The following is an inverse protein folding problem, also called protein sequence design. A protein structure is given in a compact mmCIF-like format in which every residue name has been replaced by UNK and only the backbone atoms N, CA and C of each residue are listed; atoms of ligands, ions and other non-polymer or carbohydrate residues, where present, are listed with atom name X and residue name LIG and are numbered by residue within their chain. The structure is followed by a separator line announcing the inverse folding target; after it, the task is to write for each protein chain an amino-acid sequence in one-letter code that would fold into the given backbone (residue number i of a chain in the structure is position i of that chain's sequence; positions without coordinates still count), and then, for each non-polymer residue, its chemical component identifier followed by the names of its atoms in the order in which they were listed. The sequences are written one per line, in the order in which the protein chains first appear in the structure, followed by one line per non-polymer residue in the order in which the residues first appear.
data_IF_848240439619
#
_entry.id   IF_848240439619
#
_cell.length_a   1.000
_cell.length_b   1.000
_cell.length_c   1.000
_cell.angle_alpha   90.00
_cell.angle_beta   90.00
_cell.angle_gamma   90.00
#
_symmetry.space_group_name_H-M   'P 1'
#
loop_
_entity.id
_entity.type
_entity.pdbx_description
1 polymer ?
#
# COMPACT_ATOMS: atom_id res chain seq x y z
N UNK A 1 -1.31 -21.07 -7.73
CA UNK A 1 -0.66 -22.76 -7.83
C UNK A 1 -1.95 -23.11 -6.92
N UNK A 2 -2.07 -23.03 -5.70
CA UNK A 2 -2.68 -23.91 -4.49
C UNK A 2 -4.28 -23.80 -4.96
N UNK A 3 -4.99 -22.94 -5.73
CA UNK A 3 -6.30 -22.82 -6.08
C UNK A 3 -6.80 -24.04 -7.19
N UNK A 4 -5.63 -23.48 -8.01
CA UNK A 4 -5.54 -24.57 -9.25
C UNK A 4 -5.22 -25.88 -9.09
N UNK A 5 -3.84 -26.46 -8.26
CA UNK A 5 -3.76 -27.56 -7.79
C UNK A 5 -4.22 -28.31 -6.61
N UNK A 6 -5.27 -27.73 -6.06
CA UNK A 6 -5.95 -28.63 -5.00
C UNK A 6 -6.34 -29.71 -4.68
N UNK A 7 -6.88 -30.09 -6.12
CA UNK A 7 -7.03 -31.64 -6.38
C UNK A 7 -5.63 -32.55 -6.15
N UNK A 8 -4.55 -32.32 -6.29
CA UNK A 8 -3.38 -32.65 -6.16
C UNK A 8 -2.96 -32.90 -4.45
N UNK A 9 -3.02 -31.34 -4.21
CA UNK A 9 -2.68 -30.87 -2.88
C UNK A 9 -3.41 -31.72 -1.64
N UNK A 10 -4.40 -31.45 -1.65
CA UNK A 10 -5.51 -32.17 -0.94
C UNK A 10 -5.29 -33.40 -0.82
N UNK A 11 -4.69 -34.69 -1.48
CA UNK A 11 -3.98 -35.85 -1.18
C UNK A 11 -3.10 -36.03 0.00
N UNK A 12 -2.17 -35.12 -0.08
CA UNK A 12 -1.04 -35.36 0.99
C UNK A 12 -1.61 -34.76 2.61
N UNK A 13 -0.97 -35.55 3.34
CA UNK A 13 -1.21 -35.10 4.59
C UNK A 13 0.52 -34.17 4.95
N UNK A 14 -0.01 -33.14 5.44
CA UNK A 14 0.82 -31.93 5.68
C UNK A 14 1.58 -32.25 6.90
N UNK A 15 2.92 -32.04 7.49
CA UNK A 15 3.19 -31.95 9.16
C UNK A 15 3.25 -30.50 9.07
N UNK A 16 3.32 -29.36 8.42
CA UNK A 16 3.37 -27.92 8.50
C UNK A 16 2.75 -27.47 7.31
N UNK A 17 2.09 -26.81 7.61
CA UNK A 17 1.56 -25.36 6.41
C UNK A 17 2.18 -24.15 6.88
N UNK A 18 2.94 -23.45 6.03
CA UNK A 18 3.31 -22.36 6.48
C UNK A 18 2.64 -21.30 5.17
N UNK A 19 2.26 -20.22 5.62
CA UNK A 19 1.82 -19.26 4.84
C UNK A 19 2.65 -18.39 5.03
N UNK A 20 2.62 -17.60 3.62
CA UNK A 20 3.94 -16.10 3.76
C UNK A 20 2.87 -15.22 3.41
N UNK A 21 3.13 -14.02 4.03
CA UNK A 21 2.05 -12.93 3.99
C UNK A 21 0.41 -13.46 4.46
N UNK A 22 0.62 -13.60 5.49
CA UNK A 22 -1.11 -14.19 5.81
C UNK A 22 -2.01 -13.43 5.82
N UNK A 23 -1.59 -11.81 5.65
CA UNK A 23 -2.94 -10.89 5.69
C UNK A 23 -3.76 -11.24 4.06
N UNK A 24 -3.12 -12.61 3.15
CA UNK A 24 -4.16 -13.24 1.81
C UNK A 24 -4.97 -13.61 2.25
N UNK A 25 -5.38 -14.34 3.45
CA UNK A 25 -6.06 -15.14 4.21
C UNK A 25 -6.85 -15.02 5.13
N UNK A 26 -7.04 -13.33 5.61
CA UNK A 26 -7.73 -12.79 6.24
C UNK A 26 -9.36 -12.36 6.32
N UNK A 27 -9.95 -12.80 4.98
CA UNK A 27 -10.86 -13.22 4.71
C UNK A 27 -11.55 -14.41 4.97
N UNK A 28 -12.46 -15.05 5.72
CA UNK A 28 -12.68 -15.96 5.67
C UNK A 28 -13.80 -16.46 4.39
N UNK A 29 -14.33 -15.73 3.96
CA UNK A 29 -14.70 -16.40 2.71
C UNK A 29 -14.19 -15.95 1.41
N UNK A 30 -12.80 -15.90 1.72
CA UNK A 30 -11.77 -15.64 0.19
C UNK A 30 -11.64 -16.88 -0.14
N UNK A 31 -11.44 -17.50 -1.30
CA UNK A 31 -11.50 -18.28 -1.78
C UNK A 31 -10.19 -19.17 -1.67
N UNK A 32 -9.19 -18.19 -1.76
CA UNK A 32 -7.56 -18.69 -1.12
C UNK A 32 -7.97 -19.75 0.77
N UNK A 33 -8.74 -18.88 1.20
CA UNK A 33 -9.08 -18.76 2.64
C UNK A 33 -10.00 -20.33 2.90
N UNK A 34 -10.85 -20.85 2.01
CA UNK A 34 -11.54 -22.10 1.61
C UNK A 34 -10.89 -22.70 1.58
N UNK A 35 -9.77 -23.07 0.13
CA UNK A 35 -9.14 -23.80 -0.11
C UNK A 35 -8.07 -23.95 0.96
N UNK A 36 -7.11 -23.39 1.50
CA UNK A 36 -6.35 -23.73 2.03
C UNK A 36 -6.50 -24.18 3.70
N UNK A 37 -8.02 -24.27 4.09
CA UNK A 37 -8.84 -24.64 5.23
C UNK A 37 -8.83 -26.37 4.63
N UNK A 38 -9.21 -26.95 3.70
CA UNK A 38 -9.26 -28.07 2.95
C UNK A 38 -8.11 -29.03 3.19
N UNK A 39 -6.70 -28.49 3.26
CA UNK A 39 -5.77 -29.24 3.16
C UNK A 39 -5.68 -29.76 4.59
N UNK A 40 -5.29 -31.09 4.98
CA UNK A 40 -4.83 -31.74 5.72
C UNK A 40 -3.26 -31.68 6.66
N UNK A 41 -3.32 -31.06 7.77
CA UNK A 41 -2.04 -30.44 8.42
C UNK A 41 -2.21 -30.82 9.76
N UNK A 42 -0.74 -31.08 9.97
CA UNK A 42 -0.69 -31.37 11.68
C UNK A 42 -0.89 -30.24 12.50
N UNK A 43 0.71 -29.36 11.70
CA UNK A 43 0.98 -27.83 12.31
C UNK A 43 0.80 -26.90 11.03
N UNK A 44 0.42 -25.23 11.95
CA UNK A 44 0.13 -24.70 10.93
C UNK A 44 1.47 -22.63 11.57
N UNK A 45 1.45 -22.31 10.46
CA UNK A 45 2.43 -20.94 10.77
C UNK A 45 1.94 -20.19 9.81
N UNK A 46 1.88 -19.21 9.76
CA UNK A 46 1.36 -17.93 9.42
C UNK A 46 2.79 -16.98 9.57
N UNK A 47 3.07 -16.34 9.04
CA UNK A 47 4.44 -15.18 8.84
C UNK A 47 3.61 -13.93 8.15
N UNK A 48 3.37 -12.63 8.74
CA UNK A 48 2.92 -11.57 8.25
C UNK A 48 3.53 -10.51 8.93
N UNK A 49 4.22 -9.60 8.20
CA UNK A 49 4.30 -8.68 9.08
C UNK A 49 3.62 -7.08 9.58
N UNK A 50 2.28 -7.66 9.29
CA UNK A 50 0.98 -6.98 9.70
C UNK A 50 -0.02 -7.57 10.05
N UNK A 51 -0.01 -7.65 11.44
CA UNK A 51 -0.80 -9.32 11.45
C UNK A 51 -2.41 -8.15 11.72
N UNK A 52 -2.96 -7.58 11.67
CA UNK A 52 -4.19 -6.26 12.06
C UNK A 52 -3.93 -5.71 10.56
N UNK A 53 -4.79 -5.31 9.84
CA UNK A 53 -5.31 -4.11 8.65
C UNK A 53 -6.29 -3.32 8.78
N UNK A 54 -7.42 -3.81 9.53
CA UNK A 54 -8.65 -3.27 8.90
C UNK A 54 -9.69 -3.05 10.35
N UNK A 55 -9.48 -4.21 11.06
CA UNK A 55 -10.52 -4.83 12.07
C UNK A 55 -10.21 -6.35 12.50
N UNK A 56 -10.88 -5.90 13.89
CA UNK A 56 -10.59 -7.44 14.52
C UNK A 56 -11.06 -8.79 14.11
N UNK A 57 -12.13 -8.65 13.54
CA UNK A 57 -12.56 -9.73 12.83
C UNK A 57 -11.80 -10.79 11.66
N UNK A 58 -10.70 -9.54 11.23
CA UNK A 58 -9.63 -10.44 10.26
C UNK A 58 -8.42 -11.33 11.38
N UNK A 59 -8.43 -10.33 12.96
CA UNK A 59 -7.30 -11.48 13.38
C UNK A 59 -7.90 -12.36 13.91
N UNK A 60 -9.61 -12.40 14.23
CA UNK A 60 -10.43 -13.72 14.37
C UNK A 60 -10.28 -14.91 13.29
N UNK A 61 -10.23 -14.35 11.76
CA UNK A 61 -9.89 -15.26 10.64
C UNK A 61 -8.77 -16.01 11.09
N UNK A 62 -7.73 -15.03 11.35
CA UNK A 62 -6.29 -15.70 11.08
C UNK A 62 -6.45 -17.03 12.20
N UNK A 63 -6.48 -16.56 13.39
CA UNK A 63 -6.65 -17.16 14.66
C UNK A 63 -7.48 -18.35 14.45
N UNK A 64 -8.82 -18.63 14.10
CA UNK A 64 -9.39 -19.53 13.32
C UNK A 64 -8.56 -20.61 12.21
N UNK A 65 -7.91 -19.95 11.55
CA UNK A 65 -7.40 -20.64 10.61
C UNK A 65 -5.78 -21.31 11.67
N UNK A 66 -5.22 -21.15 12.58
CA UNK A 66 -4.60 -21.53 13.23
C UNK A 66 -5.06 -22.75 14.06
N UNK A 67 -6.08 -22.60 14.75
CA UNK A 67 -6.56 -23.37 15.58
C UNK A 67 -7.88 -22.99 15.67
N UNK A 68 -8.68 -24.29 15.12
CA UNK A 68 -9.86 -24.01 14.53
C UNK A 68 -10.80 -24.57 15.59
N UNK A 69 -10.73 -25.54 16.09
CA UNK A 69 -11.26 -26.05 17.34
C UNK A 69 -11.53 -25.02 19.17
N UNK A 70 -10.64 -24.24 19.22
CA UNK A 70 -10.45 -23.18 19.96
C UNK A 70 -10.87 -22.13 19.56
N UNK A 71 -11.41 -21.10 18.33
CA UNK A 71 -12.01 -20.38 17.59
C UNK A 71 -13.00 -20.21 16.88
N UNK A 72 -13.40 -21.26 16.80
CA UNK A 72 -14.73 -21.97 16.10
C UNK A 72 -16.06 -20.50 16.03
N UNK A 73 -16.35 -20.31 17.08
CA UNK A 73 -17.56 -19.00 16.52
C UNK A 73 -16.77 -17.69 16.45
N UNK A 74 -17.45 -16.92 15.35
CA UNK A 74 -17.06 -16.05 15.21
C UNK A 74 -17.54 -14.46 16.40
N UNK A 75 -18.98 -15.05 16.17
CA UNK A 75 -20.09 -13.74 17.03
C UNK A 75 -19.88 -13.90 18.70
N UNK A 76 -19.02 -15.23 18.80
CA UNK A 76 -18.47 -14.89 20.74
C UNK A 76 -17.16 -14.52 20.61
N UNK A 77 -16.41 -14.14 19.84
CA UNK A 77 -15.22 -13.45 19.94
C UNK A 77 -15.82 -12.35 19.98
N UNK A 78 -16.63 -11.79 18.50
CA UNK A 78 -16.86 -10.38 18.04
C UNK A 78 -17.61 -10.01 19.45
N UNK A 79 -18.80 -10.62 20.10
CA UNK A 79 -19.42 -9.98 21.29
C UNK A 79 -18.07 -10.05 22.57
N UNK A 80 -17.24 -10.23 22.92
CA UNK A 80 -16.55 -10.41 23.72
C UNK A 80 -15.37 -9.19 23.32
N UNK A 81 -15.32 -8.32 22.19
CA UNK A 81 -14.96 -7.68 21.82
C UNK A 81 -15.47 -6.31 21.72
N UNK A 82 -16.83 -6.46 21.40
CA UNK A 82 -18.29 -5.05 21.12
C UNK A 82 -18.79 -5.22 22.56
N UNK A 83 -19.31 -5.82 23.41
CA UNK A 83 -19.85 -5.88 24.76
C UNK A 83 -19.02 -4.78 25.64
N UNK A 84 -18.12 -4.08 25.40
CA UNK A 84 -17.19 -3.29 25.86
C UNK A 84 -17.70 -1.71 26.05
N UNK A 85 -18.80 -1.54 26.51
CA UNK A 85 -18.71 0.01 27.26
C UNK A 85 -17.84 0.20 28.28
N UNK A 86 -16.97 -0.80 28.29
CA UNK A 86 -15.58 -0.76 29.33
C UNK A 86 -14.35 0.11 28.70
N UNK A 87 -13.22 0.64 29.05
CA UNK A 87 -12.42 1.72 28.61
C UNK A 87 -11.70 0.61 27.75
N UNK A 88 -11.32 1.57 26.73
CA UNK A 88 -10.45 0.99 25.79
C UNK A 88 -9.35 0.58 25.63
N UNK A 89 -8.61 0.44 26.87
CA UNK A 89 -7.35 -0.01 27.48
C UNK A 89 -7.27 -1.13 28.31
N UNK A 90 -8.36 -1.72 28.96
CA UNK A 90 -8.85 -3.25 29.46
C UNK A 90 -8.86 -4.15 28.76
N UNK A 91 -9.68 -3.87 27.38
CA UNK A 91 -10.53 -4.68 26.22
C UNK A 91 -8.68 -4.89 25.09
N UNK A 92 -7.56 -4.14 25.37
CA UNK A 92 -6.54 -4.83 24.61
C UNK A 92 -5.63 -4.91 25.39
N UNK A 93 -5.48 -4.99 26.54
CA UNK A 93 -4.79 -6.09 27.72
C UNK A 93 -5.06 -7.55 27.36
N UNK A 94 -6.30 -7.54 27.73
CA UNK A 94 -7.16 -8.94 27.69
C UNK A 94 -6.75 -9.59 26.23
N UNK A 95 -7.14 -8.95 25.55
CA UNK A 95 -6.47 -9.22 24.17
C UNK A 95 -5.10 -9.89 23.55
N UNK A 96 -4.07 -8.85 23.98
CA UNK A 96 -3.02 -9.30 24.12
C UNK A 96 -2.43 -10.70 25.18
N UNK A 97 -3.04 -10.63 26.13
CA UNK A 97 -2.81 -11.82 27.17
C UNK A 97 -3.23 -13.36 26.51
N UNK A 98 -3.91 -12.96 25.57
CA UNK A 98 -4.60 -14.06 24.38
C UNK A 98 -3.99 -14.37 23.57
N UNK A 99 -3.64 -13.48 22.65
CA UNK A 99 -2.42 -13.34 21.91
C UNK A 99 -1.03 -13.87 21.77
N UNK A 100 -1.02 -13.63 23.26
CA UNK A 100 0.88 -13.54 23.23
C UNK A 100 1.53 -15.11 23.36
N UNK A 101 0.69 -15.96 23.06
CA UNK A 101 1.34 -17.11 22.97
C UNK A 101 1.29 -17.83 21.48
N UNK A 102 0.49 -17.16 20.91
CA UNK A 102 0.40 -17.50 19.52
C UNK A 102 0.91 -16.42 18.68
N UNK A 103 1.31 -15.15 19.55
CA UNK A 103 1.96 -13.88 18.32
C UNK A 103 3.36 -13.88 18.76
N UNK A 104 4.36 -13.82 17.86
CA UNK A 104 5.92 -13.64 18.29
C UNK A 104 5.82 -12.12 17.01
N UNK A 105 5.84 -11.00 17.98
CA UNK A 105 6.42 -9.84 17.27
C UNK A 105 7.39 -8.91 17.70
N UNK A 106 8.25 -8.26 16.75
CA UNK A 106 9.19 -7.74 17.17
C UNK A 106 9.62 -6.34 16.36
N UNK A 107 10.07 -5.67 17.12
CA UNK A 107 10.05 -3.77 16.40
C UNK A 107 11.66 -4.07 15.73
N UNK A 108 11.59 -3.35 15.07
CA UNK A 108 13.30 -3.20 14.01
C UNK A 108 14.18 -2.50 15.15
N UNK A 109 13.54 -1.13 15.58
CA UNK A 109 14.36 -0.39 16.58
C UNK A 109 14.98 -1.51 18.22
N UNK A 110 14.12 -2.76 18.63
CA UNK A 110 14.10 -3.33 19.42
C UNK A 110 15.21 -4.61 18.87
N UNK A 111 15.78 -5.05 17.50
CA UNK A 111 16.57 -6.17 17.25
C UNK A 111 17.57 -5.24 16.33
N UNK A 112 17.83 -4.13 16.17
CA UNK A 112 18.32 -3.44 14.87
C UNK A 112 18.91 -2.26 15.14
N UNK A 113 19.92 -2.44 15.97
CA UNK A 113 20.05 -0.82 17.11
C UNK A 113 21.50 0.19 15.39
N UNK A 114 21.37 -0.50 14.72
CA UNK A 114 22.07 -0.12 13.90
C UNK A 114 21.50 0.62 12.60
N UNK A 115 20.59 0.35 12.60
CA UNK A 115 19.77 0.55 11.41
C UNK A 115 19.33 2.03 11.28
N UNK A 116 19.57 3.24 10.15
CA UNK A 116 18.60 4.70 10.49
C UNK A 116 18.11 4.58 10.53
N UNK A 117 17.57 5.78 11.35
CA UNK A 117 16.33 6.25 11.48
C UNK A 117 14.96 6.79 10.31
N UNK A 118 14.27 6.01 10.07
CA UNK A 118 13.58 7.03 8.82
C UNK A 118 12.44 7.97 9.25
N UNK A 119 12.46 8.86 7.98
CA UNK A 119 11.50 10.52 8.78
C UNK A 119 10.30 10.31 7.30
N UNK A 120 9.05 10.47 7.73
CA UNK A 120 8.53 10.67 7.18
C UNK A 120 7.68 11.83 7.05
N UNK A 121 7.64 12.68 5.78
CA UNK A 121 7.17 14.24 5.53
C UNK A 121 5.96 13.99 4.82
N UNK A 122 4.78 14.56 5.10
CA UNK A 122 3.67 14.69 4.34
C UNK A 122 3.73 16.25 3.88
N UNK A 123 3.66 16.34 2.22
CA UNK A 123 3.79 17.24 1.69
C UNK A 123 2.56 17.71 0.79
N UNK A 124 1.90 18.50 1.52
CA UNK A 124 0.42 19.20 0.57
C UNK A 124 0.52 19.91 0.08
N UNK A 125 0.09 19.80 -1.03
CA UNK A 125 0.15 20.74 -2.66
C UNK A 125 -1.23 21.52 -3.23
N UNK A 126 -1.30 22.04 -3.67
CA UNK A 126 -2.86 22.89 -4.62
C UNK A 126 -2.90 22.57 -5.87
N UNK A 127 -4.10 21.80 -6.10
CA UNK A 127 -4.72 21.59 -7.42
C UNK A 127 -3.94 22.58 -8.44
N UNK A 128 -3.64 22.61 -9.87
CA UNK A 128 -3.49 23.26 -10.88
C UNK A 128 -4.62 24.03 -11.32
N UNK A 129 -4.68 24.88 -11.99
CA UNK A 129 -5.59 25.10 -12.65
C UNK A 129 -6.67 24.46 -13.38
N UNK A 130 -6.34 23.39 -14.55
CA UNK A 130 -6.66 22.05 -14.87
C UNK A 130 -7.06 21.36 -14.11
N UNK A 131 -6.48 21.11 -12.98
CA UNK A 131 -7.06 19.74 -11.79
C UNK A 131 -8.25 20.37 -11.13
N UNK A 132 -8.15 22.05 -10.63
CA UNK A 132 -9.53 22.21 -9.93
C UNK A 132 -10.30 22.62 -11.36
N UNK A 133 -10.61 23.23 -12.49
CA UNK A 133 -11.11 22.97 -12.84
C UNK A 133 -12.49 21.37 -13.33
N UNK A 134 -11.25 20.62 -13.60
CA UNK A 134 -11.77 18.68 -13.41
C UNK A 134 -12.39 18.33 -12.60
N UNK A 135 -11.84 18.64 -11.50
CA UNK A 135 -12.40 18.61 -9.93
C UNK A 135 -13.92 18.93 -9.69
N UNK A 136 -13.56 20.36 -9.88
CA UNK A 136 -15.19 21.04 -10.12
C UNK A 136 -16.33 20.26 -10.55
N UNK A 137 -16.03 19.94 -12.26
CA UNK A 137 -16.44 19.53 -12.89
C UNK A 137 -17.36 17.93 -12.17
N UNK A 138 -15.99 17.24 -12.15
CA UNK A 138 -16.78 15.99 -11.52
C UNK A 138 -17.57 15.98 -10.29
N UNK A 139 -17.64 16.76 -8.98
CA UNK A 139 -18.20 17.31 -7.97
C UNK A 139 -19.85 17.50 -8.98
N UNK A 140 -19.73 18.51 -9.81
CA UNK A 140 -20.97 19.07 -10.09
C UNK A 140 -21.64 18.06 -10.99
N UNK A 141 -21.14 16.94 -11.46
CA UNK A 141 -22.16 16.22 -12.49
C UNK A 141 -23.00 14.99 -11.86
N UNK A 142 -22.49 15.11 -10.31
CA UNK A 142 -23.50 14.21 -9.84
C UNK A 142 -24.06 14.52 -8.43
N UNK A 143 -24.06 15.97 -8.09
CA UNK A 143 -24.33 16.55 -7.05
C UNK A 143 -25.33 15.90 -6.11
N UNK A 144 -26.15 15.56 -6.34
CA UNK A 144 -27.71 15.07 -5.81
C UNK A 144 -27.08 13.78 -5.14
N UNK A 145 -26.20 13.11 -5.85
CA UNK A 145 -25.98 11.27 -5.45
C UNK A 145 -24.69 11.53 -4.10
N UNK A 146 -24.30 13.00 -3.87
CA UNK A 146 -23.47 12.80 -3.21
C UNK A 146 -24.07 13.48 -2.01
N UNK A 147 -25.31 14.15 -2.02
CA UNK A 147 -25.74 14.72 -0.60
C UNK A 147 -27.07 13.67 -0.38
N UNK A 148 -27.05 12.39 -0.91
CA UNK A 148 -28.12 11.49 -1.37
C UNK A 148 -28.36 10.34 -0.02
N UNK A 149 -28.66 9.97 1.05
CA UNK A 149 -28.45 9.01 1.43
C UNK A 149 -28.96 7.46 1.83
N UNK A 150 -28.54 7.05 0.98
CA UNK A 150 -29.39 6.00 -0.08
C UNK A 150 -28.46 4.67 -0.55
N UNK A 151 -29.24 3.92 -1.27
CA UNK A 151 -29.54 2.01 -1.83
C UNK A 151 -28.11 1.75 -2.16
N UNK A 152 -27.66 0.37 -2.48
CA UNK A 152 -26.49 -0.24 -3.05
C UNK A 152 -25.31 0.53 -3.96
N UNK A 153 -27.10 0.67 -4.89
CA UNK A 153 -26.73 1.09 -6.32
C UNK A 153 -25.59 2.69 -6.37
N UNK A 154 -26.05 3.42 -5.11
CA UNK A 154 -25.59 4.73 -5.11
C UNK A 154 -24.26 4.32 -4.54
N UNK A 155 -23.98 3.74 -3.40
CA UNK A 155 -22.89 3.42 -3.25
C UNK A 155 -21.86 2.85 -4.20
N UNK A 156 -22.00 2.10 -4.89
CA UNK A 156 -21.23 2.00 -6.22
C UNK A 156 -20.47 3.26 -6.74
N UNK A 157 -21.90 3.97 -7.19
CA UNK A 157 -21.67 5.12 -8.05
C UNK A 157 -20.49 6.25 -7.04
N UNK A 158 -20.52 6.46 -5.76
CA UNK A 158 -20.04 6.94 -5.12
C UNK A 158 -18.49 6.44 -5.45
N UNK A 159 -18.09 4.97 -4.77
CA UNK A 159 -17.18 4.40 -4.88
C UNK A 159 -16.51 5.21 -6.53
N UNK A 160 -17.07 5.22 -7.91
CA UNK A 160 -16.62 5.46 -8.61
C UNK A 160 -16.15 6.83 -9.26
N UNK A 161 -16.88 7.69 -8.28
CA UNK A 161 -16.95 9.54 -7.89
C UNK A 161 -15.58 9.44 -7.12
N UNK A 162 -15.36 9.10 -6.10
CA UNK A 162 -14.40 8.75 -5.20
C UNK A 162 -12.59 8.16 -6.35
N UNK A 163 -13.25 7.62 -6.92
CA UNK A 163 -11.89 7.15 -8.07
C UNK A 163 -11.60 8.59 -9.17
N UNK A 164 -12.85 8.45 -9.51
CA UNK A 164 -12.03 9.90 -10.30
C UNK A 164 -11.59 11.10 -9.64
N UNK A 165 -11.97 11.31 -8.42
CA UNK A 165 -11.17 12.65 -7.31
C UNK A 165 -9.87 11.81 -7.42
N UNK A 166 -9.79 10.61 -7.16
CA UNK A 166 -8.18 10.40 -7.22
C UNK A 166 -7.82 10.81 -8.58
N UNK A 167 -8.20 10.45 -9.08
CA UNK A 167 -7.52 10.47 -11.07
C UNK A 167 -6.96 11.31 -11.45
N UNK A 168 -8.03 12.81 -10.82
CA UNK A 168 -7.43 14.27 -10.50
C UNK A 168 -6.79 14.77 -9.95
N UNK A 169 -6.45 14.09 -8.84
CA UNK A 169 -5.47 14.13 -7.52
C UNK A 169 -3.98 14.07 -8.19
N UNK A 170 -4.38 13.04 -9.09
CA UNK A 170 -2.56 12.04 -9.29
C UNK A 170 -2.18 13.26 -10.90
N UNK A 171 -2.84 13.47 -11.64
CA UNK A 171 -2.90 13.89 -12.94
C UNK A 171 -3.79 14.22 -13.95
N UNK A 172 -4.00 15.05 -14.67
CA UNK A 172 -5.26 15.31 -15.32
C UNK A 172 -5.83 14.57 -16.64
N UNK A 173 -4.29 13.87 -17.23
CA UNK A 173 -4.34 12.93 -18.48
C UNK A 173 -4.46 12.02 -17.80
N UNK A 174 -4.77 11.07 -16.66
CA UNK A 174 -5.95 9.93 -16.65
C UNK A 174 -6.99 10.06 -17.34
N UNK A 175 -7.47 11.07 -17.40
CA UNK A 175 -8.82 11.10 -18.28
C UNK A 175 -8.54 11.41 -19.98
N UNK A 176 -9.12 10.74 -20.51
CA UNK A 176 -9.41 10.44 -21.81
C UNK A 176 -9.34 11.97 -23.03
N UNK A 177 -8.97 12.30 -23.70
CA UNK A 177 -9.26 13.74 -24.42
C UNK A 177 -9.32 14.92 -23.52
N UNK A 178 -8.07 14.96 -22.16
CA UNK A 178 -7.79 16.12 -21.52
C UNK A 178 -6.37 16.40 -21.89
N UNK A 179 -5.89 15.42 -22.46
CA UNK A 179 -4.07 15.63 -22.96
C UNK A 179 -4.24 16.63 -24.45
N UNK A 180 -3.47 17.49 -24.61
CA UNK A 180 -3.35 18.29 -26.13
C UNK A 180 -2.94 17.20 -26.91
N UNK A 181 -3.85 17.42 -28.07
CA UNK A 181 -3.37 16.33 -29.07
C UNK A 181 -4.74 15.67 -29.82
N UNK A 182 -3.67 14.85 -30.80
CA UNK A 182 -3.30 14.74 -31.75
C UNK A 182 -2.15 16.44 -32.29
N UNK A 183 -0.97 15.80 -32.40
CA UNK A 183 0.29 15.10 -31.92
C UNK A 183 0.25 14.84 -30.43
N UNK A 184 0.50 14.21 -30.04
CA UNK A 184 0.60 14.13 -27.96
C UNK A 184 2.59 14.57 -28.29
N UNK A 185 2.39 15.15 -26.91
CA UNK A 185 4.38 15.67 -26.86
C UNK A 185 4.41 15.48 -25.70
N UNK A 186 5.57 15.12 -24.97
CA UNK A 186 6.22 15.40 -24.07
C UNK A 186 6.83 16.60 -23.70
N UNK A 187 5.72 17.38 -23.37
CA UNK A 187 6.30 18.72 -23.10
C UNK A 187 6.33 19.19 -21.90
N UNK A 188 7.10 20.45 -21.58
CA UNK A 188 6.62 21.16 -19.94
C UNK A 188 5.00 20.92 -19.50
N UNK A 189 4.11 20.70 -20.13
CA UNK A 189 3.03 20.68 -20.12
C UNK A 189 2.04 19.46 -19.03
N UNK A 190 2.97 18.38 -19.12
CA UNK A 190 3.07 16.93 -17.89
C UNK A 190 3.12 17.54 -17.01
N UNK A 191 3.62 18.54 -16.67
CA UNK A 191 4.29 18.95 -15.12
C UNK A 191 3.38 19.60 -14.95
N UNK A 192 3.43 21.39 -15.91
CA UNK A 192 2.45 22.64 -15.22
C UNK A 192 0.79 22.30 -14.96
N UNK A 193 0.30 21.28 -15.89
CA UNK A 193 -0.95 20.79 -15.65
C UNK A 193 -0.84 20.11 -14.17
N UNK A 194 0.17 19.67 -13.63
CA UNK A 194 -0.52 18.81 -12.42
C UNK A 194 0.70 19.26 -11.44
N UNK A 195 -0.18 19.72 -9.94
CA UNK A 195 0.56 20.20 -8.53
C UNK A 195 1.48 19.74 -8.51
N UNK A 196 1.32 18.14 -8.23
CA UNK A 196 2.40 16.95 -7.51
C UNK A 196 3.40 16.97 -8.88
N UNK A 197 3.12 17.13 -10.00
CA UNK A 197 4.54 17.12 -11.16
C UNK A 197 5.04 18.41 -10.77
N UNK A 198 4.56 19.49 -10.70
CA UNK A 198 4.92 20.74 -10.26
C UNK A 198 6.57 20.66 -8.61
N UNK A 199 5.78 19.60 -8.28
CA UNK A 199 6.53 19.89 -6.93
C UNK A 199 7.95 18.61 -7.34
N UNK A 200 7.34 17.30 -7.73
CA UNK A 200 8.18 16.38 -8.03
C UNK A 200 9.42 16.49 -9.15
N UNK A 201 9.12 17.51 -10.28
CA UNK A 201 10.11 18.13 -11.17
C UNK A 201 11.42 19.13 -10.04
N UNK A 202 10.49 19.66 -9.60
CA UNK A 202 12.22 20.35 -8.49
C UNK A 202 12.80 19.67 -7.44
N UNK A 203 12.24 18.55 -7.33
CA UNK A 203 12.61 17.46 -6.12
C UNK A 203 13.57 16.78 -6.32
N UNK A 204 13.29 16.17 -7.72
CA UNK A 204 13.95 14.60 -8.11
C UNK A 204 15.28 15.86 -8.64
N UNK A 205 15.21 16.80 -9.19
CA UNK A 205 16.08 17.44 -9.80
C UNK A 205 17.15 17.96 -8.66
N UNK A 206 16.55 17.82 -7.35
CA UNK A 206 17.21 18.56 -6.21
C UNK A 206 18.12 16.81 -5.77
N UNK A 207 17.85 16.13 -5.88
CA UNK A 207 17.50 14.65 -5.38
C UNK A 207 18.81 14.29 -5.84
N UNK A 208 18.91 14.31 -7.34
CA UNK A 208 19.41 13.49 -8.31
C UNK A 208 20.87 14.66 -8.21
N UNK A 209 21.53 16.01 -7.73
CA UNK A 209 22.54 16.27 -7.17
C UNK A 209 23.11 16.47 -6.06
N UNK A 210 21.52 15.80 -5.12
CA UNK A 210 22.89 15.19 -4.07
C UNK A 210 22.94 13.56 -4.02
N UNK A 211 23.28 13.07 -5.13
CA UNK A 211 23.22 11.37 -5.17
C UNK A 211 22.68 10.67 -4.34
N UNK A 212 21.54 11.30 -4.28
CA UNK A 212 20.30 10.03 -3.88
C UNK A 212 19.85 9.48 -5.12
N UNK A 213 19.61 8.21 -4.48
CA UNK A 213 18.67 7.67 -4.96
C UNK A 213 16.65 7.30 -4.78
N UNK A 214 15.99 7.44 -5.61
CA UNK A 214 14.40 7.53 -5.28
C UNK A 214 13.73 6.41 -5.24
N UNK A 215 12.85 6.17 -4.80
CA UNK A 215 11.83 4.63 -4.55
C UNK A 215 10.82 6.09 -5.08
N UNK A 216 9.60 5.53 -6.00
CA UNK A 216 8.21 6.28 -6.36
C UNK A 216 6.95 5.38 -6.14
N UNK A 217 6.54 4.99 -5.41
CA UNK A 217 5.41 4.44 -5.32
C UNK A 217 3.61 5.07 -5.96
N UNK A 218 2.99 4.63 -6.94
CA UNK A 218 1.93 4.86 -6.82
C UNK A 218 0.81 3.50 -7.00
N UNK A 219 -0.19 3.94 -6.93
CA UNK A 219 -1.83 2.87 -6.82
C UNK A 219 -2.00 2.44 -8.22
N UNK A 220 -1.72 3.66 -9.70
CA UNK A 220 -2.60 3.65 -10.44
C UNK A 220 -1.27 3.68 -11.56
N UNK A 221 -1.50 2.10 -12.02
CA UNK A 221 -0.33 1.80 -13.53
C UNK A 221 -0.53 2.85 -14.20
N UNK A 222 -1.21 3.49 -14.97
CA UNK A 222 -1.46 4.45 -15.67
C UNK A 222 -0.75 5.69 -15.30
N UNK A 223 -0.74 6.08 -14.28
CA UNK A 223 0.40 7.13 -13.38
C UNK A 223 1.34 6.50 -13.64
N UNK A 224 2.20 5.63 -13.78
CA UNK A 224 3.48 5.11 -13.72
C UNK A 224 3.81 5.18 -15.00
N UNK A 225 2.77 5.17 -16.36
CA UNK A 225 2.99 5.48 -17.70
C UNK A 225 3.39 7.15 -18.15
N UNK A 226 2.56 7.97 -17.21
CA UNK A 226 2.85 9.63 -17.16
C UNK A 226 4.42 10.09 -16.48
N UNK A 227 4.14 9.01 -15.73
CA UNK A 227 6.14 9.66 -14.78
C UNK A 227 7.22 8.61 -15.76
N UNK A 228 6.79 7.85 -16.24
CA UNK A 228 7.96 6.98 -17.57
C UNK A 228 8.01 8.21 -18.54
N UNK A 229 6.87 8.37 -19.20
CA UNK A 229 7.19 9.37 -20.30
C UNK A 229 7.94 10.73 -19.62
N UNK A 230 7.68 11.58 -18.33
CA UNK A 230 8.53 12.19 -17.77
C UNK A 230 9.68 11.97 -17.62
N UNK A 231 10.34 10.89 -17.70
CA UNK A 231 11.34 10.06 -16.90
C UNK A 231 11.81 10.38 -18.45
N UNK A 232 11.73 9.93 -19.11
CA UNK A 232 12.43 9.91 -20.38
C UNK A 232 12.47 11.17 -21.02
N UNK A 233 12.10 12.40 -20.59
CA UNK A 233 11.78 13.50 -21.71
C UNK A 233 12.88 14.44 -20.44
N UNK A 234 13.04 14.27 -19.69
CA UNK A 234 14.47 14.61 -18.25
C UNK A 234 15.31 14.10 -18.44
N UNK A 235 15.13 12.88 -19.32
CA UNK A 235 16.43 12.12 -19.58
C UNK A 235 16.78 11.59 -17.95
N UNK A 236 16.12 11.17 -17.39
CA UNK A 236 16.56 10.08 -15.85
C UNK A 236 16.69 9.00 -16.21
N UNK A 237 17.63 8.25 -15.90
CA UNK A 237 17.69 6.77 -15.71
C UNK A 237 16.56 5.90 -14.39
N UNK A 238 15.79 4.61 -15.27
CA UNK A 238 14.76 4.37 -14.53
C UNK A 238 14.93 2.83 -14.46
N UNK A 239 14.08 2.04 -13.54
CA UNK A 239 13.32 1.17 -13.55
C UNK A 239 11.78 1.00 -13.17
N UNK A 240 11.35 0.17 -13.68
CA UNK A 240 9.67 0.17 -13.90
C UNK A 240 9.32 -1.19 -13.45
N UNK A 241 8.61 -1.90 -12.19
CA UNK A 241 7.67 -2.85 -12.01
C UNK A 241 6.56 -2.28 -11.35
N UNK A 242 5.98 -3.15 -12.15
CA UNK A 242 4.19 -3.53 -11.87
C UNK A 242 4.11 -5.18 -11.82
N UNK A 243 2.53 -4.83 -11.78
CA UNK A 243 2.11 -6.64 -11.57
C UNK A 243 2.00 -6.89 -12.95
N UNK A 244 2.19 -6.45 -13.91
CA UNK A 244 2.20 -6.38 -15.19
C UNK A 244 3.66 -7.34 -15.79
N UNK A 245 4.45 -7.12 -15.45
CA UNK A 245 5.87 -7.00 -15.26
C UNK A 245 6.14 -8.63 -14.81
N UNK A 246 6.66 -9.47 -15.73
CA UNK A 246 7.03 -10.97 -16.23
C UNK A 246 8.11 -11.03 -14.52
N UNK A 247 8.38 -12.19 -13.96
CA UNK A 247 8.79 -12.05 -12.86
C UNK A 247 10.57 -12.43 -13.35
N UNK A 248 10.98 -13.07 -14.13
CA UNK A 248 11.86 -12.78 -14.61
C UNK A 248 12.87 -11.84 -14.71
N UNK A 249 12.29 -10.88 -15.41
CA UNK A 249 12.43 -9.35 -15.84
C UNK A 249 12.21 -8.52 -14.28
N UNK A 250 11.14 -8.99 -13.29
CA UNK A 250 11.53 -8.62 -12.26
C UNK A 250 12.78 -8.68 -11.22
N UNK A 251 13.10 -9.76 -11.49
CA UNK A 251 14.71 -9.89 -10.88
C UNK A 251 15.80 -8.94 -11.26
N UNK A 252 15.81 -9.32 -12.82
CA UNK A 252 17.17 -8.42 -13.33
C UNK A 252 17.07 -6.71 -13.04
N UNK A 253 15.93 -6.18 -13.10
CA UNK A 253 15.45 -4.83 -12.86
C UNK A 253 15.94 -4.21 -11.45
N UNK A 254 15.77 -5.11 -10.34
CA UNK A 254 16.26 -5.40 -9.19
C UNK A 254 17.77 -5.54 -9.02
N UNK A 255 18.14 -6.23 -9.22
CA UNK A 255 19.51 -6.72 -9.39
C UNK A 255 20.33 -5.36 -10.04
N UNK A 256 19.57 -5.09 -11.37
CA UNK A 256 20.01 -3.92 -12.20
C UNK A 256 20.43 -2.41 -11.36
N UNK A 257 19.24 -2.29 -10.66
CA UNK A 257 18.88 -1.23 -9.14
C UNK A 257 19.97 -1.48 -8.60
N UNK A 258 20.04 -2.86 -7.82
CA UNK A 258 21.09 -2.59 -6.86
C UNK A 258 22.49 -2.66 -7.01
N UNK A 259 22.80 -2.89 -8.04
CA UNK A 259 24.36 -3.28 -8.91
C UNK A 259 25.09 -2.05 -8.04
N UNK A 260 26.73 -2.01 -7.37
CA UNK A 260 27.71 -1.02 -7.15
C UNK A 260 27.59 -0.36 -8.40
N UNK A 261 27.49 0.61 -8.72
CA UNK A 261 27.81 2.24 -9.89
C UNK A 261 26.62 1.89 -10.13
N UNK A 262 25.50 0.99 -10.34
CA UNK A 262 24.39 1.48 -11.03
C UNK A 262 23.57 2.94 -11.28
N UNK A 263 23.78 3.32 -12.77
CA UNK A 263 23.43 4.84 -13.61
C UNK A 263 22.03 4.81 -12.93
N UNK A 264 21.38 4.01 -12.37
CA UNK A 264 19.55 4.06 -12.09
C UNK A 264 19.22 5.31 -11.13
N UNK A 265 18.68 6.39 -11.28
CA UNK A 265 18.44 7.07 -10.35
C UNK A 265 17.16 6.70 -9.76
N UNK A 266 15.91 6.25 -10.59
CA UNK A 266 14.84 6.17 -9.66
C UNK A 266 14.00 4.75 -10.01
N UNK A 267 13.44 4.38 -9.12
CA UNK A 267 12.23 3.22 -9.25
C UNK A 267 10.93 3.14 -9.27
N UNK A 268 10.17 2.87 -9.92
CA UNK A 268 9.07 3.27 -10.39
C UNK A 268 8.87 1.67 -9.85
N UNK A 269 7.39 1.94 -8.71
CA UNK A 269 6.59 0.96 -8.39
C UNK A 269 5.48 0.76 -8.33
N UNK A 270 4.39 0.16 -8.76
CA UNK A 270 2.93 0.00 -8.20
C UNK A 270 3.51 -0.43 -7.02
N UNK A 271 1.87 0.27 -6.02
CA UNK A 271 2.70 -0.54 -4.58
C UNK A 271 2.06 -1.77 -4.28
N UNK A 272 1.03 -2.24 -5.14
CA UNK A 272 0.87 -3.85 -4.66
C UNK A 272 2.42 -4.82 -5.19
N UNK A 273 2.94 -4.25 -6.79
CA UNK A 273 3.61 -5.25 -7.08
C UNK A 273 5.19 -5.12 -6.15
N UNK A 274 5.15 -3.88 -5.55
CA UNK A 274 6.15 -3.86 -4.59
C UNK A 274 6.26 -4.21 -3.28
N UNK A 275 5.12 -4.39 -3.06
CA UNK A 275 4.57 -4.85 -1.57
C UNK A 275 5.11 -6.41 -1.77
N UNK A 276 5.95 -7.01 -2.49
CA UNK A 276 6.09 -8.54 -2.75
C UNK A 276 7.47 -8.83 -1.78
N UNK A 277 8.31 -8.20 -1.06
CA UNK A 277 9.10 -8.83 -0.35
C UNK A 277 10.06 -8.24 -0.75
N UNK A 278 10.59 -7.43 -1.97
CA UNK A 278 11.39 -7.13 -3.15
C UNK A 278 12.71 -6.30 -1.70
N UNK A 279 13.84 -6.40 -2.32
CA UNK A 279 14.91 -5.80 -1.21
C UNK A 279 15.30 -4.33 -2.26
N UNK A 280 15.11 -3.14 -1.77
CA UNK A 280 15.66 -1.84 -2.56
C UNK A 280 16.43 -1.07 -1.32
N UNK A 281 17.46 -1.57 -0.93
CA UNK A 281 18.36 -1.09 0.34
C UNK A 281 19.23 -0.15 -0.39
N UNK A 282 19.22 0.24 -1.84
CA UNK A 282 20.41 1.22 -2.05
C UNK A 282 19.37 2.35 -2.15
N UNK A 283 18.63 2.20 -2.43
CA UNK A 283 17.68 3.64 -2.30
C UNK A 283 17.54 4.56 -0.74
N UNK A 284 17.82 5.67 -0.90
CA UNK A 284 17.76 6.60 0.79
C UNK A 284 16.60 7.53 0.62
N UNK A 285 15.78 7.52 -0.24
CA UNK A 285 14.66 8.04 -1.04
C UNK A 285 13.71 7.40 -1.14
N UNK A 286 12.08 7.53 -0.30
CA UNK A 286 10.65 6.99 -1.27
C UNK A 286 9.71 7.94 -1.21
N UNK A 287 9.00 8.51 -2.23
CA UNK A 287 8.25 9.18 -2.42
C UNK A 287 7.29 8.29 -2.81
N UNK A 288 6.01 8.38 -2.22
CA UNK A 288 4.45 7.83 -2.00
C UNK A 288 3.69 9.16 -2.86
N UNK A 289 3.85 8.80 -3.79
CA UNK A 289 3.13 9.80 -5.17
C UNK A 289 1.32 9.72 -4.49
N UNK A 290 1.02 8.83 -4.71
CA UNK A 290 -0.66 8.45 -3.49
C UNK A 290 -0.70 7.16 -3.09
N UNK A 291 -1.81 7.83 -2.28
CA UNK A 291 -1.79 6.59 -1.12
C UNK A 291 -2.76 5.77 -0.94
N UNK A 292 -2.45 4.62 -0.67
CA UNK A 292 -3.60 3.37 0.06
C UNK A 292 -4.67 3.96 0.99
N UNK A 293 -5.51 2.88 0.84
CA UNK A 293 -6.71 3.52 2.05
C UNK A 293 -6.21 2.26 2.91
N UNK A 294 -5.53 1.31 3.53
CA UNK A 294 -4.72 0.69 3.96
C UNK A 294 -3.33 0.77 4.08
N UNK A 295 -3.11 1.98 5.54
CA UNK A 295 -1.91 2.52 5.70
C UNK A 295 -0.66 1.59 5.44
N UNK A 296 -0.94 0.06 6.21
CA UNK A 296 0.25 -0.76 6.12
C UNK A 296 0.74 -1.36 4.93
N UNK A 297 0.02 -1.02 3.78
CA UNK A 297 0.45 -0.85 2.12
C UNK A 297 1.53 -0.69 2.08
N UNK A 298 1.28 0.79 2.34
CA UNK A 298 2.37 2.16 2.17
C UNK A 298 3.82 2.38 3.05
N UNK A 299 3.35 1.55 4.35
CA UNK A 299 4.27 1.17 5.30
C UNK A 299 5.06 0.10 4.92
N UNK A 300 4.71 -1.34 4.21
CA UNK A 300 5.11 -1.95 3.36
C UNK A 300 6.38 -1.65 1.97
N UNK A 301 5.96 -0.77 1.88
CA UNK A 301 6.55 0.42 0.58
C UNK A 301 7.56 0.93 0.86
N UNK A 302 7.49 1.51 2.08
CA UNK A 302 9.11 2.35 2.77
C UNK A 302 9.67 1.09 3.21
N UNK A 303 9.37 0.65 3.59
CA UNK A 303 10.29 -0.97 4.14
C UNK A 303 11.11 -1.60 3.38
N UNK A 304 10.68 -1.74 2.14
CA UNK A 304 11.77 -1.91 0.80
C UNK A 304 12.79 -1.02 0.49
N UNK A 305 13.17 0.09 0.96
CA UNK A 305 14.21 1.01 1.19
C UNK A 305 14.92 0.68 2.61
N UNK A 306 13.89 0.75 3.60
CA UNK A 306 13.94 1.17 4.99
C UNK A 306 14.14 -0.78 5.96
N UNK A 307 15.42 -1.37 5.47
CA UNK A 307 15.58 -2.91 5.68
C UNK A 307 16.71 -2.87 5.84
N UNK A 308 17.42 -4.19 6.72
CA UNK A 308 18.43 -4.46 6.60
C UNK A 308 19.45 -4.18 5.53
N UNK A 309 20.78 -3.65 5.79
CA UNK A 309 21.76 -3.49 4.35
C UNK A 309 21.42 -1.89 3.90
N UNK A 310 20.27 -1.42 4.56
CA UNK A 310 20.08 0.14 4.49
C UNK A 310 21.30 0.84 5.35
N UNK A 311 22.35 1.66 4.77
CA UNK A 311 23.13 2.29 5.47
C UNK A 311 22.61 3.97 5.53
N UNK A 312 22.12 4.60 5.09
CA UNK A 312 21.60 5.90 4.52
C UNK A 312 20.78 5.94 5.70
N UNK A 313 20.06 7.49 6.03
CA UNK A 313 18.92 8.15 6.66
C UNK A 313 17.95 7.70 5.34
N UNK A 314 16.43 7.21 5.70
CA UNK A 314 15.37 7.00 4.87
C UNK A 314 14.89 8.28 4.56
N UNK A 315 14.44 8.87 4.03
CA UNK A 315 13.65 9.86 3.66
C UNK A 315 12.37 9.54 3.25
N UNK A 316 11.38 9.78 3.43
CA UNK A 316 9.98 9.44 2.75
C UNK A 316 8.95 10.42 2.70
N UNK A 317 8.59 10.87 1.88
CA UNK A 317 7.80 12.22 1.22
C UNK A 317 6.42 11.67 0.51
N UNK A 318 6.19 12.07 1.15
CA UNK A 318 3.98 11.59 1.32
C UNK A 318 3.41 12.69 0.74
N UNK A 319 3.20 12.99 -0.75
CA UNK A 319 2.48 13.47 -1.70
C UNK A 319 1.19 13.48 -1.03
N UNK A 320 0.40 15.22 -0.87
CA UNK A 320 -1.10 14.98 -0.85
C UNK A 320 -1.51 16.05 -1.00
N UNK A 321 -2.60 16.04 -1.74
CA UNK A 321 -3.63 17.45 -2.61
C UNK A 321 -4.15 17.83 -1.58
N UNK A 322 -4.18 19.23 -1.38
CA UNK A 322 -4.46 19.58 -0.10
C UNK A 322 -6.42 20.44 -0.85
N UNK A 323 -7.11 20.25 0.00
CA UNK A 323 -8.59 20.26 -0.06
C UNK A 323 -8.90 19.49 -0.99
N UNK A 324 -8.68 18.11 -0.86
CA UNK A 324 -9.19 16.95 -1.97
C UNK A 324 -9.74 15.84 -0.74
N UNK A 325 -10.39 14.65 -1.52
CA UNK A 325 -10.50 13.46 -1.41
C UNK A 325 -9.32 12.67 -0.30
N UNK A 326 -7.61 13.08 -1.00
CA UNK A 326 -6.40 12.76 -0.73
C UNK A 326 -6.60 12.51 0.84
N UNK A 327 -6.61 13.89 1.60
CA UNK A 327 -7.05 14.22 3.10
C UNK A 327 -7.73 13.04 3.46
N UNK A 328 -8.79 12.89 3.40
CA UNK A 328 -9.61 12.19 3.90
C UNK A 328 -9.60 10.77 3.94
N UNK A 329 -8.69 10.23 2.36
CA UNK A 329 -7.93 8.82 2.81
C UNK A 329 -7.20 9.07 3.69
N UNK A 330 -5.74 10.17 3.74
CA UNK A 330 -4.79 9.69 4.73
C UNK A 330 -5.46 10.09 6.42
N UNK A 331 -6.54 10.72 6.73
CA UNK A 331 -7.41 11.04 8.05
C UNK A 331 -7.67 9.52 8.40
N UNK A 332 -8.51 9.16 7.27
CA UNK A 332 -8.96 7.25 7.89
C UNK A 332 -7.63 6.43 7.87
N UNK A 333 -6.13 6.60 7.27
CA UNK A 333 -5.58 5.57 7.09
C UNK A 333 -4.96 5.55 8.65
N UNK A 334 -4.36 7.12 9.13
CA UNK A 334 -4.19 7.14 10.13
C UNK A 334 -5.13 6.95 11.62
N UNK A 335 -6.29 6.52 11.22
CA UNK A 335 -7.00 6.03 12.31
C UNK A 335 -6.87 4.45 12.62
N UNK A 336 -7.20 4.14 11.30
CA UNK A 336 -6.31 2.53 11.35
C UNK A 336 -5.10 2.16 11.74
N UNK A 337 -4.18 3.23 11.76
CA UNK A 337 -2.97 2.55 12.31
C UNK A 337 -3.03 3.09 13.93
N UNK A 338 -3.58 3.87 14.31
CA UNK A 338 -3.79 4.12 16.05
C UNK A 338 -4.22 3.12 16.40
N UNK A 339 -5.40 2.51 15.42
CA UNK A 339 -6.01 0.98 16.02
C UNK A 339 -4.95 0.01 16.24
N UNK A 340 -4.28 -0.37 15.12
CA UNK A 340 -3.10 -0.95 15.08
C UNK A 340 -2.26 -1.03 16.34
N UNK A 341 -1.49 0.45 16.26
CA UNK A 341 -0.52 0.35 17.60
C UNK A 341 -1.07 0.51 18.57
N UNK A 342 -2.31 0.78 19.10
CA UNK A 342 -3.13 0.12 20.51
C UNK A 342 -3.40 -1.27 20.57
N UNK A 343 -3.57 -1.85 19.99
CA UNK A 343 -3.72 -3.43 19.79
C UNK A 343 -2.50 -4.01 19.88
N UNK A 344 -1.14 -3.47 19.23
CA UNK A 344 -0.01 -3.86 19.53
C UNK A 344 1.20 -4.01 20.08
N UNK A 345 0.95 -2.30 20.57
CA UNK A 345 2.45 -1.72 21.00
C UNK A 345 2.28 -2.19 22.66
N UNK A 346 1.88 -2.85 23.22
CA UNK A 346 2.16 -3.41 24.61
C UNK A 346 3.61 -4.36 24.68
#
# INVERSE_FOLDING_TARGET
MCIKEKGVLRKFNFLYLIIDEAHRIKNEKSKLSEIVREFRSQNRLLLTGTPLQNNLHELWALLNFLMPEMFYNAEMFDELFNNSSVEEENLVSRLHSVLRPFLLRRIKADVEKKLPPKKETKIYIGLSKLQRELYTKLLLKDIDIVNSTGNKIEKVRLLNILMQLRKCCNHPYLFDGVEPGPPYTTTEHIVNNCGKMILLDKLLSKLQQQGSRVLIFSQMTRMLDILEDYCLWREFEYCRLDGSTPHEIRQVSIDEFNRPGSTKFLFMLSTRAGGLGINLATADVVIIYDSDWNPQVDLQAMDRAHRIGQTKAVRVFRMITDHTIEERIIMRAEMKLRLDNLVIQQ
#
